data_IF_327550867998
#
_entry.id   IF_327550867998
#
_cell.length_a   1.000
_cell.length_b   1.000
_cell.length_c   1.000
_cell.angle_alpha   90.00
_cell.angle_beta   90.00
_cell.angle_gamma   90.00
#
_symmetry.space_group_name_H-M   'P 1'
#
loop_
_entity.id
_entity.type
_entity.pdbx_description
1 polymer ?
#
# COMPACT_ATOMS: atom_id res chain seq x y z
N UNK A 1 9.88 -6.97 -21.75
CA UNK A 1 8.88 -6.93 -20.03
C UNK A 1 8.31 -5.66 -20.05
N UNK A 2 7.10 -5.45 -20.11
CA UNK A 2 6.34 -4.01 -19.84
C UNK A 2 5.48 -4.60 -18.37
N UNK A 3 5.83 -3.57 -17.42
CA UNK A 3 5.11 -3.32 -16.14
C UNK A 3 3.86 -2.28 -15.75
N UNK A 4 2.73 -3.08 -15.87
CA UNK A 4 1.62 -2.34 -15.24
C UNK A 4 0.99 -2.41 -13.93
N UNK A 5 1.11 -0.97 -13.37
CA UNK A 5 0.61 -0.85 -12.11
C UNK A 5 -1.54 -0.73 -11.94
N UNK A 6 -1.58 -2.09 -11.15
CA UNK A 6 -3.07 -2.06 -11.16
C UNK A 6 -3.61 -1.44 -9.76
N UNK A 7 -4.21 -0.26 -9.95
CA UNK A 7 -5.20 0.17 -8.49
C UNK A 7 -5.70 -0.40 -7.63
N UNK A 8 -5.76 -1.24 -6.66
CA UNK A 8 -6.96 -1.79 -5.85
C UNK A 8 -7.65 -1.32 -4.95
N UNK A 9 -7.53 0.35 -4.88
CA UNK A 9 -8.09 0.78 -3.92
C UNK A 9 -7.26 1.41 -2.68
N UNK A 10 -8.05 2.02 -1.82
CA UNK A 10 -7.22 2.85 -0.22
C UNK A 10 -8.18 1.86 0.83
N UNK A 11 -7.20 1.42 2.03
CA UNK A 11 -7.52 1.31 2.65
C UNK A 11 -6.94 1.84 4.42
N UNK A 12 -7.65 1.85 5.51
CA UNK A 12 -7.01 2.48 6.37
C UNK A 12 -6.47 1.79 7.03
N UNK A 13 -5.19 1.63 8.21
CA UNK A 13 -4.47 0.31 8.70
C UNK A 13 -4.06 1.51 10.27
N UNK A 14 -4.16 0.91 11.34
CA UNK A 14 -3.26 2.05 12.88
C UNK A 14 -1.76 2.04 12.31
N UNK A 15 -1.59 3.68 12.46
CA UNK A 15 -0.41 4.07 11.93
C UNK A 15 0.95 3.55 12.72
N UNK A 16 0.66 3.06 14.48
CA UNK A 16 1.31 2.60 15.29
C UNK A 16 1.85 1.00 14.78
N UNK A 17 0.99 0.54 14.28
CA UNK A 17 1.08 -0.91 13.69
C UNK A 17 2.36 -0.79 12.35
N UNK A 18 1.67 -0.01 11.44
CA UNK A 18 2.43 0.44 10.08
C UNK A 18 3.57 0.75 10.46
N UNK A 19 4.04 1.38 11.76
CA UNK A 19 5.32 2.12 11.79
C UNK A 19 6.29 1.53 13.11
N UNK A 20 5.49 0.57 13.62
CA UNK A 20 5.90 -0.25 15.00
C UNK A 20 6.58 0.58 15.97
N UNK A 21 8.21 0.40 16.31
CA UNK A 21 8.86 1.45 17.16
C UNK A 21 9.29 3.17 16.45
N UNK A 22 8.96 2.91 15.76
CA UNK A 22 9.27 4.85 15.44
C UNK A 22 8.12 5.71 15.58
N UNK A 23 8.68 6.74 16.92
CA UNK A 23 7.54 7.59 17.40
C UNK A 23 6.37 8.40 15.94
N UNK A 24 5.52 8.27 16.67
CA UNK A 24 4.63 9.34 15.66
C UNK A 24 4.87 10.60 15.29
N UNK A 25 5.64 10.96 16.03
CA UNK A 25 6.12 12.65 15.91
C UNK A 25 7.10 12.41 14.63
N UNK A 26 7.46 11.20 14.34
CA UNK A 26 8.41 11.43 13.59
C UNK A 26 7.65 10.54 12.09
N UNK A 27 6.83 10.37 12.13
CA UNK A 27 6.33 9.24 10.67
C UNK A 27 5.03 10.16 10.53
N UNK A 28 4.49 10.50 11.31
CA UNK A 28 2.57 11.71 11.19
C UNK A 28 3.37 13.02 9.73
N UNK A 29 4.68 13.38 10.06
CA UNK A 29 5.10 14.41 8.78
C UNK A 29 4.75 13.95 7.72
N UNK A 30 5.13 12.38 7.05
CA UNK A 30 5.07 11.52 6.13
C UNK A 30 4.29 11.41 5.33
N UNK A 31 2.99 10.46 6.54
CA UNK A 31 2.10 9.71 6.47
C UNK A 31 1.18 10.18 7.73
N UNK A 32 0.64 11.07 7.30
CA UNK A 32 -0.65 11.64 8.63
C UNK A 32 -1.77 10.83 8.69
N UNK A 33 -1.97 10.64 9.91
CA UNK A 33 -3.10 9.32 10.64
C UNK A 33 -3.89 10.73 10.66
N UNK A 34 -5.15 9.85 10.84
CA UNK A 34 -6.93 10.82 11.40
C UNK A 34 -7.01 10.34 12.47
N UNK A 35 -8.03 11.19 13.25
CA UNK A 35 -8.19 11.29 14.79
C UNK A 35 -8.17 9.66 15.69
N UNK A 36 -8.41 8.85 14.95
CA UNK A 36 -8.42 7.02 14.75
C UNK A 36 -7.28 6.60 15.25
N UNK A 37 -5.96 7.63 15.20
CA UNK A 37 -4.78 7.16 14.52
C UNK A 37 -4.47 6.12 13.24
N UNK A 38 -5.34 6.02 12.75
CA UNK A 38 -5.14 5.53 11.30
C UNK A 38 -5.00 5.93 9.90
N UNK A 39 -3.48 5.76 9.21
CA UNK A 39 -3.07 5.97 8.18
C UNK A 39 -3.85 5.59 6.81
N UNK A 40 -3.69 6.38 5.94
CA UNK A 40 -4.83 5.78 4.36
C UNK A 40 -3.08 4.99 3.67
N UNK A 41 -3.70 4.28 3.03
CA UNK A 41 -2.48 2.98 2.50
C UNK A 41 -3.63 2.92 1.15
N UNK A 42 -2.66 2.78 0.41
CA UNK A 42 -3.09 2.20 -1.08
C UNK A 42 -2.46 0.85 -1.21
N UNK A 43 -3.28 -0.07 -2.45
CA UNK A 43 -3.11 -1.03 -2.48
C UNK A 43 -3.05 -1.19 -3.78
N UNK A 44 -1.97 -1.30 -4.22
CA UNK A 44 -1.42 -2.20 -5.97
C UNK A 44 -1.02 -2.90 -6.24
N UNK A 45 -1.97 -4.03 -7.14
CA UNK A 45 -1.02 -5.26 -7.62
C UNK A 45 -0.51 -4.86 -8.74
N UNK A 46 0.41 -5.32 -9.20
CA UNK A 46 1.92 -5.36 -10.30
C UNK A 46 1.65 -6.60 -11.52
N UNK A 47 0.98 -5.84 -12.67
CA UNK A 47 0.69 -7.10 -13.71
C UNK A 47 2.35 -6.72 -14.53
N UNK A 48 2.71 -7.79 -14.83
CA UNK A 48 3.64 -7.96 -15.72
C UNK A 48 3.76 -8.52 -16.94
N UNK A 49 4.28 -8.22 -17.79
CA UNK A 49 4.15 -8.72 -19.22
C UNK A 49 5.41 -9.44 -19.65
N UNK A 50 5.73 -10.46 -19.80
CA UNK A 50 6.63 -11.19 -20.00
C UNK A 50 6.70 -12.29 -21.37
N UNK A 51 6.94 -12.08 -22.78
CA UNK A 51 7.04 -12.75 -23.76
C UNK A 51 5.35 -13.24 -23.66
N UNK A 52 4.93 -14.51 -23.66
CA UNK A 52 3.96 -14.80 -24.03
C UNK A 52 2.98 -15.12 -22.10
N UNK A 53 3.46 -14.55 -21.63
CA UNK A 53 2.80 -15.05 -20.42
C UNK A 53 2.46 -13.40 -19.77
N UNK A 54 1.19 -13.50 -18.87
CA UNK A 54 0.91 -12.77 -17.89
C UNK A 54 1.17 -13.20 -16.24
N UNK A 55 1.76 -12.40 -15.74
CA UNK A 55 1.97 -12.38 -14.03
C UNK A 55 1.70 -11.26 -13.12
N UNK A 56 0.27 -11.78 -12.48
CA UNK A 56 0.13 -10.50 -11.68
C UNK A 56 0.72 -11.13 -10.11
N UNK A 57 1.06 -9.80 -9.77
CA UNK A 57 1.68 -10.15 -8.14
C UNK A 57 0.67 -9.14 -7.42
N UNK A 58 0.40 -9.90 -6.02
CA UNK A 58 -1.19 -9.89 -5.30
C UNK A 58 -2.61 -9.91 -6.36
N UNK A 59 -3.24 -9.85 -5.25
CA UNK A 59 -4.88 -9.63 -5.72
C UNK A 59 -5.70 -9.23 -5.18
N UNK A 60 -5.09 -7.74 -4.51
CA UNK A 60 -5.83 -6.53 -3.78
C UNK A 60 -6.81 -7.29 -2.48
N UNK A 61 -7.99 -7.28 -1.87
CA UNK A 61 -8.16 -7.72 -1.07
C UNK A 61 -9.95 -8.29 -1.11
N UNK A 62 -10.39 -7.84 -2.66
CA UNK A 62 -11.58 -8.84 -3.47
C UNK A 62 -11.60 -7.78 -4.48
#
# INVERSE_FOLDING_TARGET
>A
MQLHTINTGLFKLDGGAIFGVVPKLIWQKTNPADENNLCELAMRCLLIEHESRLILIDTGIG
#
